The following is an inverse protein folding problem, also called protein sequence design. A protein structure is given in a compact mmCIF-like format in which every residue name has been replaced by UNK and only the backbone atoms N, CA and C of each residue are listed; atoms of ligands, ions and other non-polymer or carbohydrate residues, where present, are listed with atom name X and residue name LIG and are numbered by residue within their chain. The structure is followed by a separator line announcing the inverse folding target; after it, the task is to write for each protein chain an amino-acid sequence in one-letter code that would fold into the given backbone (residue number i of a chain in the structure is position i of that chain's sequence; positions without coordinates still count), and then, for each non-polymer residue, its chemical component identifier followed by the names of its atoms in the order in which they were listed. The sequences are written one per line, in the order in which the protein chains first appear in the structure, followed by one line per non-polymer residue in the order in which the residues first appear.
data_IF_478445447394
#
_entry.id   IF_478445447394
#
_cell.length_a   1.000
_cell.length_b   1.000
_cell.length_c   1.000
_cell.angle_alpha   90.00
_cell.angle_beta   90.00
_cell.angle_gamma   90.00
#
_symmetry.space_group_name_H-M   'P 1'
#
loop_
_entity.id
_entity.type
_entity.pdbx_description
1 polymer ?
#
# COMPACT_ATOMS: atom_id res chain seq x y z
N UNK A 1 -6.77 -10.75 -23.17
CA UNK A 1 -5.94 -10.88 -23.25
C UNK A 1 -4.47 -9.79 -22.29
N UNK A 2 -3.52 -10.37 -21.59
CA UNK A 2 -2.91 -9.40 -20.65
C UNK A 2 -1.08 -9.23 -21.02
N UNK A 3 -0.71 -8.39 -20.45
CA UNK A 3 0.62 -8.47 -20.44
C UNK A 3 0.95 -7.77 -19.43
N UNK A 4 2.02 -8.44 -18.53
CA UNK A 4 2.79 -8.53 -17.55
C UNK A 4 4.59 -7.85 -17.62
N UNK A 5 5.15 -7.08 -17.15
CA UNK A 5 6.55 -6.83 -16.91
C UNK A 5 6.96 -5.93 -15.82
N UNK A 6 7.88 -6.35 -15.38
CA UNK A 6 8.43 -5.89 -13.84
C UNK A 6 10.10 -5.99 -14.26
N UNK A 7 10.90 -4.45 -13.61
CA UNK A 7 11.72 -4.09 -13.28
C UNK A 7 12.15 -3.91 -11.50
N UNK A 8 13.37 -4.40 -11.32
CA UNK A 8 13.36 -4.79 -9.66
C UNK A 8 14.96 -4.32 -9.73
N UNK A 9 15.39 -3.33 -8.26
CA UNK A 9 16.58 -3.32 -8.17
C UNK A 9 16.35 -3.66 -6.70
N UNK A 10 17.89 -4.49 -5.79
CA UNK A 10 17.93 -4.94 -4.77
C UNK A 10 19.50 -5.05 -5.01
N UNK A 11 20.30 -3.86 -3.88
CA UNK A 11 21.58 -4.04 -3.58
C UNK A 11 22.21 -3.85 -1.95
N UNK A 12 20.99 -4.25 -1.02
CA UNK A 12 20.87 -4.20 0.62
C UNK A 12 21.94 -5.53 0.60
N UNK A 13 22.63 -4.45 1.82
CA UNK A 13 23.82 -4.81 2.27
C UNK A 13 23.39 -6.31 3.67
N UNK A 14 22.36 -6.51 3.90
CA UNK A 14 21.59 -7.35 4.44
C UNK A 14 20.24 -7.95 4.08
N UNK A 15 20.19 -9.65 4.11
CA UNK A 15 18.59 -9.71 4.10
C UNK A 15 17.60 -9.59 5.12
N UNK A 16 18.13 -9.37 6.22
CA UNK A 16 17.41 -9.24 7.38
C UNK A 16 18.22 -8.06 7.93
N UNK A 17 17.35 -7.21 8.42
CA UNK A 17 17.39 -5.28 9.06
C UNK A 17 18.36 -5.27 8.24
N UNK A 18 18.19 -4.72 7.04
CA UNK A 18 19.10 -4.12 6.19
C UNK A 18 19.27 -2.76 6.71
N UNK A 19 21.04 -2.03 7.07
CA UNK A 19 21.57 -0.75 7.20
C UNK A 19 21.83 0.09 6.14
N UNK A 20 22.29 -0.49 4.79
CA UNK A 20 22.43 0.35 3.93
C UNK A 20 21.76 -0.48 2.60
N UNK A 21 21.48 0.51 1.37
CA UNK A 21 21.29 0.03 0.50
C UNK A 21 19.57 0.68 -0.07
N UNK A 22 19.32 -0.04 -1.81
CA UNK A 22 18.35 0.43 -1.91
C UNK A 22 17.57 -0.92 -2.34
N UNK A 23 16.54 -0.87 -2.46
CA UNK A 23 15.35 -1.47 -3.24
C UNK A 23 14.51 -0.87 -3.57
N UNK A 24 14.11 -1.33 -5.13
CA UNK A 24 13.54 -1.06 -5.44
C UNK A 24 12.42 -1.79 -6.36
N UNK A 25 11.01 -1.75 -6.97
CA UNK A 25 10.46 -2.15 -8.18
C UNK A 25 9.29 -1.78 -8.81
N UNK A 26 8.82 -1.87 -10.07
CA UNK A 26 8.03 -1.27 -10.62
C UNK A 26 7.43 -2.43 -11.64
N UNK A 27 6.11 -2.25 -11.09
CA UNK A 27 5.64 -3.89 -11.97
C UNK A 27 4.69 -2.59 -12.64
N UNK A 28 4.40 -3.51 -14.21
CA UNK A 28 3.34 -2.59 -15.34
C UNK A 28 2.61 -3.80 -15.55
N UNK A 29 1.01 -4.04 -15.37
CA UNK A 29 0.14 -4.74 -16.30
C UNK A 29 -0.56 -4.39 -16.88
N UNK A 30 -0.74 -4.31 -18.26
CA UNK A 30 -1.83 -4.39 -19.13
C UNK A 30 -2.83 -5.43 -19.44
N UNK A 31 -4.19 -4.49 -19.13
CA UNK A 31 -5.38 -6.05 -19.64
C UNK A 31 -6.47 -5.40 -20.24
N UNK A 32 -6.19 -6.25 -21.26
CA UNK A 32 -7.98 -6.17 -21.91
C UNK A 32 -8.92 -7.35 -21.87
N UNK A 33 -9.98 -7.24 -21.10
CA UNK A 33 -10.73 -8.23 -20.42
C UNK A 33 -12.18 -7.45 -21.37
N UNK A 34 -12.73 -8.52 -22.43
CA UNK A 34 -14.08 -8.76 -23.16
C UNK A 34 -14.80 -9.49 -22.72
N UNK A 35 -15.71 -9.04 -21.81
CA UNK A 35 -17.22 -10.02 -21.73
C UNK A 35 -18.44 -9.94 -22.42
N UNK A 36 -18.23 -10.81 -23.27
CA UNK A 36 -18.87 -10.73 -24.21
C UNK A 36 -20.48 -11.57 -24.57
N UNK A 37 -21.15 -11.75 -23.19
CA UNK A 37 -22.42 -12.92 -23.16
C UNK A 37 -23.41 -12.09 -23.03
N UNK A 38 -23.64 -10.52 -22.90
CA UNK A 38 -24.74 -9.78 -22.02
C UNK A 38 -24.31 -8.28 -22.18
N UNK A 39 -23.86 -7.90 -23.56
CA UNK A 39 -23.63 -6.52 -23.97
C UNK A 39 -22.66 -5.69 -22.51
N UNK A 40 -22.24 -6.39 -21.86
CA UNK A 40 -20.74 -5.52 -21.08
C UNK A 40 -20.02 -4.74 -21.87
N UNK A 41 -19.69 -3.92 -21.47
CA UNK A 41 -18.38 -2.94 -22.54
C UNK A 41 -16.28 -4.34 -22.69
N UNK A 42 -16.07 -3.69 -23.20
CA UNK A 42 -14.45 -3.91 -23.32
C UNK A 42 -14.27 -3.51 -22.24
N UNK A 43 -13.24 -3.37 -21.22
CA UNK A 43 -12.13 -2.94 -20.75
C UNK A 43 -10.93 -3.24 -20.52
N UNK A 44 -10.41 -1.78 -21.06
CA UNK A 44 -9.20 -1.73 -21.27
C UNK A 44 -8.49 -0.84 -20.11
N UNK A 45 -7.17 -1.36 -19.61
CA UNK A 45 -6.55 -0.73 -18.47
C UNK A 45 -5.54 -1.20 -18.36
N UNK A 46 -4.59 -0.29 -17.75
CA UNK A 46 -3.29 -0.76 -17.17
C UNK A 46 -3.30 -0.32 -15.89
N UNK A 47 -1.86 -1.11 -15.18
CA UNK A 47 -1.63 -0.81 -14.11
C UNK A 47 -0.20 -0.17 -13.84
N UNK A 48 0.35 0.29 -12.68
CA UNK A 48 1.63 1.00 -12.39
C UNK A 48 1.91 0.76 -10.98
N UNK A 49 2.63 -0.40 -10.67
CA UNK A 49 2.47 -0.24 -9.17
C UNK A 49 4.55 -0.29 -8.94
N UNK A 50 4.68 0.35 -8.33
CA UNK A 50 5.91 0.90 -7.46
C UNK A 50 6.05 0.73 -6.04
N UNK A 51 7.64 0.61 -5.98
CA UNK A 51 8.26 0.16 -4.41
C UNK A 51 9.88 0.88 -4.42
N UNK A 52 9.44 2.04 -3.61
CA UNK A 52 11.09 2.56 -3.10
C UNK A 52 11.48 2.36 -1.88
N UNK A 53 12.69 1.09 -1.55
CA UNK A 53 13.16 1.87 0.44
C UNK A 53 14.67 1.39 0.03
N UNK A 54 14.78 2.48 0.83
CA UNK A 54 16.16 3.23 0.98
C UNK A 54 16.25 2.72 2.58
N UNK A 55 17.94 2.53 2.76
CA UNK A 55 18.37 1.89 3.76
C UNK A 55 19.68 3.20 4.26
N UNK A 56 19.87 4.30 5.26
CA UNK A 56 20.61 5.09 5.23
C UNK A 56 20.73 5.47 6.52
N UNK A 57 22.02 4.53 7.31
CA UNK A 57 22.78 4.33 8.01
C UNK A 57 23.14 5.57 8.84
N UNK A 58 22.15 6.84 9.74
CA UNK A 58 22.73 7.75 10.56
C UNK A 58 23.48 7.53 11.60
N UNK A 59 23.96 6.66 12.40
CA UNK A 59 25.16 6.23 13.21
C UNK A 59 25.67 4.94 13.51
N UNK A 60 26.90 4.82 13.10
CA UNK A 60 27.43 3.45 12.87
C UNK A 60 26.79 1.90 12.94
N UNK A 61 25.34 1.98 12.03
CA UNK A 61 24.85 0.96 11.39
C UNK A 61 23.92 0.32 13.18
N UNK A 62 23.87 1.44 14.22
CA UNK A 62 22.95 1.39 14.91
C UNK A 62 21.69 1.91 14.53
N UNK A 63 21.87 3.31 14.71
CA UNK A 63 20.38 4.11 13.55
C UNK A 63 20.36 4.10 12.31
N UNK A 64 19.54 3.58 11.86
CA UNK A 64 19.18 3.80 10.41
C UNK A 64 17.75 4.16 9.99
N UNK A 65 17.65 4.86 9.51
CA UNK A 65 16.71 6.08 8.56
C UNK A 65 16.60 5.14 7.37
N UNK A 66 14.96 4.76 6.91
CA UNK A 66 14.02 4.11 6.30
C UNK A 66 13.12 4.82 5.59
N UNK A 67 13.21 5.54 4.52
CA UNK A 67 12.06 6.26 3.14
C UNK A 67 12.35 5.30 2.62
N UNK A 68 10.57 5.11 2.67
CA UNK A 68 9.84 4.20 1.57
C UNK A 68 8.58 4.98 0.92
N UNK A 69 8.93 4.74 -0.34
CA UNK A 69 7.44 5.33 -1.18
C UNK A 69 6.94 3.86 -2.04
N UNK A 70 5.89 3.92 -1.73
CA UNK A 70 5.03 3.05 -2.39
C UNK A 70 4.00 3.71 -3.31
N UNK A 71 3.41 3.01 -4.25
CA UNK A 71 2.43 3.80 -5.34
C UNK A 71 1.82 2.89 -6.17
N UNK A 72 0.73 2.96 -6.51
CA UNK A 72 -0.33 2.03 -7.55
C UNK A 72 -1.62 2.99 -8.37
N UNK A 73 -1.15 2.60 -9.39
CA UNK A 73 -1.94 3.59 -10.24
C UNK A 73 -2.73 2.61 -11.31
N UNK A 74 -3.69 3.06 -11.77
CA UNK A 74 -4.88 2.21 -12.37
C UNK A 74 -5.20 3.58 -13.72
N UNK A 75 -4.74 3.07 -14.99
CA UNK A 75 -5.06 3.85 -16.13
C UNK A 75 -6.19 2.97 -16.97
N UNK A 76 -7.31 3.88 -17.79
CA UNK A 76 -7.63 3.11 -18.51
C UNK A 76 -9.41 3.70 -18.75
N UNK A 77 -10.15 3.54 -19.76
CA UNK A 77 -11.55 3.12 -20.21
C UNK A 77 -11.93 2.45 -19.45
N UNK A 78 -12.80 2.87 -18.21
CA UNK A 78 -13.86 1.70 -17.88
C UNK A 78 -13.30 1.46 -16.31
N UNK A 79 -12.29 2.57 -15.51
CA UNK A 79 -11.67 2.68 -14.60
C UNK A 79 -12.82 4.24 -14.74
N UNK A 80 -13.41 3.50 -13.30
CA UNK A 80 -14.58 4.43 -13.44
C UNK A 80 -14.10 5.90 -13.49
N UNK A 81 -15.28 6.71 -14.71
CA UNK A 81 -15.43 7.91 -14.32
C UNK A 81 -16.86 7.42 -13.97
N UNK A 82 -17.75 8.01 -12.64
CA UNK A 82 -18.53 8.27 -12.49
C UNK A 82 -19.84 8.19 -12.98
N UNK A 83 -19.78 8.27 -14.56
CA UNK A 83 -20.61 8.36 -15.36
C UNK A 83 -20.79 7.07 -16.52
N UNK A 84 -20.04 6.14 -16.35
CA UNK A 84 -19.92 5.45 -17.17
C UNK A 84 -19.70 3.43 -16.42
N UNK A 85 -19.72 3.79 -14.99
CA UNK A 85 -18.99 2.86 -14.25
C UNK A 85 -20.28 1.82 -13.82
N UNK A 86 -20.42 0.52 -13.80
CA UNK A 86 -21.64 -0.30 -13.54
C UNK A 86 -22.02 0.44 -12.15
N UNK A 87 -23.36 0.86 -12.01
CA UNK A 87 -24.06 0.55 -11.01
C UNK A 87 -24.48 -0.07 -10.41
N UNK A 88 -23.71 -0.32 -9.01
CA UNK A 88 -24.27 -1.57 -8.13
C UNK A 88 -25.52 -1.44 -7.50
N UNK A 89 -26.86 -1.80 -7.82
CA UNK A 89 -28.07 -1.73 -7.18
C UNK A 89 -27.85 -1.99 -5.12
N UNK A 90 -26.91 -2.78 -5.31
CA UNK A 90 -26.42 -3.33 -3.50
C UNK A 90 -25.85 -2.13 -3.13
N UNK A 91 -25.21 -1.67 -3.66
CA UNK A 91 -24.25 -0.59 -2.69
C UNK A 91 -24.73 0.57 -3.17
N UNK A 92 -25.80 0.99 -3.95
CA UNK A 92 -26.12 2.22 -4.53
C UNK A 92 -25.11 3.54 -5.14
N UNK A 93 -24.06 2.86 -4.89
CA UNK A 93 -22.85 3.90 -5.81
C UNK A 93 -21.79 2.86 -6.59
N UNK A 94 -21.00 3.46 -7.50
CA UNK A 94 -19.77 3.08 -8.16
C UNK A 94 -19.26 2.00 -7.73
N UNK A 95 -19.32 1.32 -7.96
CA UNK A 95 -18.48 -0.02 -7.31
C UNK A 95 -17.13 0.17 -7.96
N UNK A 96 -15.72 -0.06 -7.15
CA UNK A 96 -14.56 0.19 -7.58
C UNK A 96 -14.44 -1.19 -8.51
N UNK A 97 -13.92 -0.97 -9.58
CA UNK A 97 -13.92 -2.20 -10.65
C UNK A 97 -13.75 -3.29 -10.32
N UNK A 98 -13.81 -3.57 -9.63
CA UNK A 98 -12.90 -5.78 -9.60
C UNK A 98 -12.36 -5.49 -8.04
N UNK A 99 -12.64 -6.58 -7.46
CA UNK A 99 -11.90 -6.64 -6.05
C UNK A 99 -10.39 -7.18 -6.42
N UNK A 100 -10.53 -7.53 -7.76
CA UNK A 100 -8.90 -8.48 -7.80
C UNK A 100 -8.20 -7.33 -8.51
N UNK A 101 -8.64 -6.12 -8.88
CA UNK A 101 -7.61 -4.78 -9.34
C UNK A 101 -7.33 -4.17 -8.39
N UNK A 102 -8.33 -3.55 -6.95
CA UNK A 102 -8.41 -2.29 -6.42
C UNK A 102 -7.01 -2.85 -5.37
N UNK A 103 -6.23 -1.87 -5.17
CA UNK A 103 -5.20 -1.28 -3.82
C UNK A 103 -5.79 -1.81 -2.90
N UNK A 104 -4.80 -2.56 -2.14
CA UNK A 104 -5.64 -2.87 -1.16
C UNK A 104 -4.77 -2.39 0.13
N UNK A 105 -5.28 -1.47 1.34
CA UNK A 105 -4.00 -1.12 2.13
C UNK A 105 -4.28 -1.95 3.57
N UNK A 106 -3.09 -1.83 4.01
CA UNK A 106 -3.15 -2.06 5.36
C UNK A 106 -2.22 -3.19 6.30
N UNK A 107 -1.80 -3.37 7.10
CA UNK A 107 -0.62 -3.94 7.88
C UNK A 107 0.61 -2.90 7.55
N UNK A 108 1.64 -3.88 8.46
CA UNK A 108 2.84 -3.19 8.32
C UNK A 108 3.60 -3.32 7.47
N UNK A 109 3.46 -4.26 6.59
CA UNK A 109 4.76 -4.95 5.68
C UNK A 109 3.71 -5.26 3.94
N UNK A 110 4.46 -5.19 3.08
CA UNK A 110 4.13 -5.12 1.93
C UNK A 110 3.84 -6.97 2.18
N UNK A 111 2.11 -7.47 1.47
CA UNK A 111 1.61 -8.46 1.90
C UNK A 111 1.98 -9.46 0.99
N UNK A 112 2.47 -10.39 1.17
CA UNK A 112 2.88 -11.45 0.23
C UNK A 112 1.76 -12.44 0.13
N UNK A 113 0.85 -12.19 0.26
CA UNK A 113 -0.48 -13.65 0.02
C UNK A 113 -1.34 -12.48 -1.43
N UNK A 114 -1.30 -11.27 -1.10
CA UNK A 114 -2.28 -10.61 -1.94
C UNK A 114 -1.36 -9.74 -3.22
N UNK A 115 -1.63 -9.88 -3.69
CA UNK A 115 -1.43 -8.97 -5.20
C UNK A 115 -1.82 -7.40 -4.45
N UNK A 116 -1.32 -6.20 -5.27
CA UNK A 116 -1.59 -4.82 -4.95
C UNK A 116 -1.69 -4.56 -3.26
N UNK A 117 -1.63 -4.83 -2.59
CA UNK A 117 -1.29 -4.52 -1.02
C UNK A 117 -0.40 -3.80 -0.96
N UNK A 118 -0.45 -2.94 -0.46
CA UNK A 118 0.51 -1.89 0.25
C UNK A 118 0.60 -1.62 1.76
N UNK A 119 1.34 -1.67 2.51
CA UNK A 119 1.89 -1.82 3.85
C UNK A 119 1.20 -0.19 4.09
N UNK A 120 0.53 0.10 5.08
CA UNK A 120 -0.22 1.23 5.68
C UNK A 120 -0.46 1.17 7.12
N UNK A 121 0.42 1.84 7.96
CA UNK A 121 0.65 1.77 9.61
C UNK A 121 -0.38 2.38 9.89
N UNK A 122 -1.43 1.60 11.24
CA UNK A 122 -2.47 2.10 11.86
C UNK A 122 -3.87 1.60 11.14
N UNK A 123 -3.78 0.82 10.45
CA UNK A 123 -4.85 0.18 9.70
C UNK A 123 -4.72 -1.54 9.51
N UNK A 124 -6.38 -1.87 9.54
CA UNK A 124 -5.86 -3.56 8.95
C UNK A 124 -5.59 -4.38 8.17
N UNK A 125 -5.10 -5.26 7.96
CA UNK A 125 -4.92 -5.87 7.10
C UNK A 125 -6.34 -5.97 5.90
N UNK A 126 -6.11 -5.29 4.91
CA UNK A 126 -7.18 -5.61 3.28
C UNK A 126 -8.49 -4.67 4.13
N UNK A 127 -7.92 -3.81 4.80
CA UNK A 127 -9.18 -2.72 5.50
C UNK A 127 -9.73 -1.97 4.43
N UNK A 128 -9.32 -1.57 3.05
CA UNK A 128 -9.70 -0.71 2.30
C UNK A 128 -9.41 -0.90 0.42
N UNK A 129 -10.04 -0.47 -0.58
CA UNK A 129 -9.58 -0.41 -1.88
C UNK A 129 -9.97 0.76 -2.25
N UNK A 130 -8.45 1.12 -3.32
CA UNK A 130 -8.42 2.14 -3.96
C UNK A 130 -7.86 1.74 -5.37
N UNK A 131 -8.22 2.70 -6.56
CA UNK A 131 -7.99 2.60 -7.91
C UNK A 131 -6.56 3.37 -8.12
N UNK A 132 -6.14 4.32 -7.50
CA UNK A 132 -5.03 5.40 -7.31
C UNK A 132 -4.17 5.75 -6.15
N UNK A 133 -3.39 5.11 -5.17
CA UNK A 133 -2.61 5.30 -3.95
C UNK A 133 -1.36 5.90 -4.24
N UNK A 134 -0.58 6.03 -3.41
CA UNK A 134 0.39 6.62 -3.27
C UNK A 134 1.07 6.64 -1.74
N UNK A 135 1.51 6.24 -0.92
CA UNK A 135 2.19 6.11 0.50
C UNK A 135 3.61 6.46 0.61
N UNK A 136 3.89 7.49 1.66
CA UNK A 136 5.08 7.98 1.74
C UNK A 136 4.99 7.42 3.11
N UNK A 137 6.04 6.60 3.75
CA UNK A 137 6.85 6.14 4.16
C UNK A 137 7.93 6.49 5.25
N UNK A 138 8.63 6.54 6.61
CA UNK A 138 9.48 7.19 7.11
C UNK A 138 9.93 6.15 8.53
N UNK A 139 10.88 5.28 8.42
CA UNK A 139 10.85 4.32 9.15
C UNK A 139 12.16 4.94 10.17
N UNK A 140 12.36 4.75 11.58
CA UNK A 140 13.79 5.27 12.42
C UNK A 140 14.03 4.22 12.89
N UNK A 141 14.65 3.27 12.39
CA UNK A 141 15.38 2.10 12.92
C UNK A 141 16.53 1.92 14.00
N UNK A 142 16.39 1.50 15.43
CA UNK A 142 17.43 1.94 16.37
C UNK A 142 18.10 0.20 17.02
N UNK A 143 19.01 0.05 16.96
CA UNK A 143 19.21 -1.60 17.55
C UNK A 143 19.46 -1.14 18.91
N UNK A 144 18.90 -1.42 19.58
CA UNK A 144 18.96 -1.72 21.27
C UNK A 144 19.96 -2.49 21.53
N UNK A 145 20.09 -3.87 21.35
CA UNK A 145 20.97 -4.71 21.84
C UNK A 145 21.17 -5.14 20.32
N UNK A 146 21.96 -6.37 20.52
CA UNK A 146 22.80 -7.45 19.32
C UNK A 146 21.65 -7.55 18.08
N UNK A 147 20.60 -8.42 18.47
CA UNK A 147 19.72 -8.94 17.44
C UNK A 147 18.00 -8.12 17.53
N UNK A 148 17.94 -7.16 18.88
CA UNK A 148 16.55 -6.68 19.04
C UNK A 148 16.81 -4.56 18.62
N UNK A 149 15.81 -4.68 18.29
CA UNK A 149 15.34 -3.43 17.34
C UNK A 149 14.13 -2.39 17.70
N UNK A 150 14.04 -1.12 17.59
CA UNK A 150 13.07 -0.87 17.98
C UNK A 150 12.95 0.75 16.96
N UNK A 151 11.62 0.49 16.70
CA UNK A 151 11.27 1.39 15.00
C UNK A 151 10.56 1.99 15.42
N UNK A 152 10.32 3.73 15.33
CA UNK A 152 9.64 4.59 14.91
C UNK A 152 9.18 4.50 13.77
N UNK A 153 8.06 4.67 13.30
CA UNK A 153 7.14 4.42 12.05
C UNK A 153 6.27 5.67 11.95
N UNK A 154 6.32 6.60 10.76
CA UNK A 154 5.48 7.19 10.49
C UNK A 154 5.32 7.13 8.72
N UNK A 155 3.44 7.37 8.36
CA UNK A 155 3.24 7.07 7.03
C UNK A 155 2.14 7.95 7.17
N UNK A 156 2.49 8.57 5.39
CA UNK A 156 1.44 9.58 4.66
C UNK A 156 1.18 8.83 3.45
N UNK A 157 -0.44 9.23 3.07
CA UNK A 157 -1.26 7.82 2.39
C UNK A 157 -1.71 9.14 1.45
N UNK A 158 -2.03 9.37 -0.19
CA UNK A 158 -3.22 9.88 -0.75
C UNK A 158 -3.62 8.94 -1.56
N UNK A 159 -5.04 8.81 -1.61
CA UNK A 159 -5.63 8.09 -2.95
C UNK A 159 -6.75 9.11 -3.64
N UNK A 160 -6.83 8.90 -4.53
CA UNK A 160 -7.92 8.77 -5.54
C UNK A 160 -8.75 8.04 -6.46
N UNK A 161 -9.71 8.23 -6.67
CA UNK A 161 -10.91 6.99 -7.85
C UNK A 161 -10.57 7.19 -9.02
N UNK A 162 -9.91 8.50 -9.60
CA UNK A 162 -9.69 8.74 -10.67
C UNK A 162 -8.11 9.43 -10.32
N UNK A 163 -7.21 8.97 -11.79
CA UNK A 163 -5.87 9.39 -12.15
C UNK A 163 -5.58 11.14 -12.17
N UNK A 164 -6.31 11.69 -12.41
CA UNK A 164 -6.86 13.45 -12.95
C UNK A 164 -6.96 14.18 -11.77
N UNK A 165 -7.55 13.32 -10.83
CA UNK A 165 -8.12 13.92 -9.41
C UNK A 165 -7.17 13.38 -8.04
N UNK A 166 -6.22 12.59 -8.10
CA UNK A 166 -5.09 12.34 -7.57
C UNK A 166 -4.54 13.81 -7.38
N UNK A 167 -4.09 14.59 -7.86
CA UNK A 167 -3.29 15.63 -8.12
C UNK A 167 -4.20 17.06 -7.29
N UNK A 168 -5.44 16.87 -7.46
CA UNK A 168 -6.48 18.15 -7.04
C UNK A 168 -6.73 17.71 -5.99
N UNK A 169 -7.14 18.92 -5.04
CA UNK A 169 -8.63 18.89 -4.19
C UNK A 169 -9.33 18.32 -4.97
N UNK A 170 -9.63 17.21 -4.70
CA UNK A 170 -11.19 17.02 -5.35
C UNK A 170 -11.96 16.76 -4.26
N UNK A 171 -13.83 16.75 -3.89
CA UNK A 171 -14.25 16.55 -2.88
C UNK A 171 -14.44 14.43 -3.32
N UNK A 172 -13.71 14.19 -2.27
CA UNK A 172 -13.91 12.58 -2.21
C UNK A 172 -15.49 12.33 -2.67
N UNK A 173 -15.85 11.74 -3.67
CA UNK A 173 -17.29 11.46 -3.59
C UNK A 173 -17.79 10.84 -1.74
N UNK A 174 -18.30 10.89 -1.10
CA UNK A 174 -19.27 10.56 -0.05
C UNK A 174 -19.21 9.60 -0.47
N UNK A 175 -18.31 8.12 -0.31
CA UNK A 175 -19.37 6.70 -0.53
C UNK A 175 -20.29 6.55 1.37
N UNK A 176 -21.48 6.16 0.52
CA UNK A 176 -22.66 6.11 1.81
C UNK A 176 -22.57 5.80 3.62
N UNK A 177 -23.29 6.21 4.25
CA UNK A 177 -22.94 6.09 5.64
C UNK A 177 -21.94 4.99 6.16
N UNK A 178 -21.90 3.39 5.19
CA UNK A 178 -21.01 2.39 5.49
C UNK A 178 -19.55 2.57 5.58
N UNK A 179 -19.10 3.57 4.70
CA UNK A 179 -17.74 3.90 5.11
C UNK A 179 -17.63 5.25 5.41
N UNK A 180 -17.42 5.98 6.55
CA UNK A 180 -17.20 7.72 6.59
C UNK A 180 -15.36 7.73 5.75
N UNK A 181 -15.59 7.90 4.66
CA UNK A 181 -14.10 8.48 3.94
C UNK A 181 -14.33 9.59 3.37
N UNK A 182 -13.67 10.27 4.62
CA UNK A 182 -13.66 11.98 3.87
C UNK A 182 -12.55 12.11 3.70
N UNK A 183 -11.43 11.09 3.62
CA UNK A 183 -9.81 11.45 3.97
C UNK A 183 -9.26 11.07 2.03
N UNK A 184 -9.33 11.78 1.14
CA UNK A 184 -8.24 11.98 0.07
C UNK A 184 -6.80 11.86 0.83
N UNK A 185 -6.29 11.90 1.96
CA UNK A 185 -5.07 12.02 2.60
C UNK A 185 -4.94 11.34 4.15
N UNK A 186 -4.16 10.79 3.83
CA UNK A 186 -4.22 9.58 5.22
C UNK A 186 -2.88 9.82 6.12
N UNK A 187 -2.93 9.70 7.21
CA UNK A 187 -1.66 9.27 8.37
C UNK A 187 -1.55 8.79 9.19
N UNK A 188 -0.81 7.98 9.29
CA UNK A 188 -0.80 7.02 10.50
C UNK A 188 1.13 6.87 11.17
N UNK A 189 1.20 6.23 12.87
CA UNK A 189 2.45 6.27 13.27
C UNK A 189 2.07 4.71 13.83
N UNK A 190 3.58 4.47 14.20
CA UNK A 190 3.73 3.71 15.27
C UNK A 190 5.26 2.79 15.33
N UNK A 191 4.69 2.24 16.58
CA UNK A 191 6.47 1.91 17.25
C UNK A 191 6.11 0.15 17.14
N UNK A 192 7.51 -0.33 16.54
CA UNK A 192 8.10 -2.05 16.19
C UNK A 192 9.02 -2.11 17.30
N UNK A 193 8.76 -3.24 17.80
CA UNK A 193 10.10 -3.84 18.50
C UNK A 193 10.12 -5.18 17.51
N UNK A 194 11.26 -5.43 17.13
CA UNK A 194 11.51 -6.57 16.10
C UNK A 194 12.96 -7.29 17.00
N UNK A 195 12.57 -8.34 16.85
CA UNK A 195 14.38 -9.42 17.43
C UNK A 195 14.39 -10.35 15.97
N UNK A 196 15.56 -10.09 15.87
CA UNK A 196 16.21 -11.39 15.16
C UNK A 196 17.04 -12.98 15.54
N UNK A 197 15.80 -13.60 15.11
CA UNK A 197 15.59 -15.08 15.40
C UNK A 197 16.11 -16.05 14.35
N UNK A 198 16.42 -17.07 15.03
CA UNK A 198 17.26 -18.10 13.94
C UNK A 198 15.63 -18.53 12.61
N UNK A 199 14.51 -18.64 13.61
CA UNK A 199 13.42 -18.89 12.51
C UNK A 199 12.91 -17.97 12.00
N UNK A 200 13.11 -16.44 12.03
CA UNK A 200 12.91 -15.20 10.97
C UNK A 200 12.52 -14.38 12.35
N UNK A 201 12.52 -12.76 11.75
CA UNK A 201 12.17 -12.10 12.35
C UNK A 201 10.96 -12.31 13.23
N UNK A 202 10.83 -11.90 14.61
CA UNK A 202 9.68 -11.55 15.46
C UNK A 202 9.29 -10.18 15.39
N UNK A 203 7.90 -9.73 15.46
CA UNK A 203 8.10 -8.27 15.79
C UNK A 203 6.50 -8.26 16.06
N UNK A 204 6.79 -7.02 17.42
CA UNK A 204 4.98 -6.58 17.87
C UNK A 204 5.12 -5.06 17.26
N UNK A 205 4.08 -4.61 16.68
CA UNK A 205 3.93 -3.38 16.47
C UNK A 205 2.45 -2.94 17.39
N UNK A 206 2.77 -1.80 17.57
CA UNK A 206 1.57 -0.62 18.01
C UNK A 206 1.45 0.38 17.55
N UNK A 207 0.21 0.76 16.72
CA UNK A 207 0.05 1.85 15.48
C UNK A 207 -1.27 2.27 15.81
N UNK A 208 -1.66 3.96 15.27
CA UNK A 208 -2.82 3.93 14.94
C UNK A 208 -2.74 5.18 13.80
N UNK A 209 -3.96 5.51 13.12
CA UNK A 209 -3.77 6.01 12.19
C UNK A 209 -5.57 6.89 12.00
N UNK A 210 -5.58 8.24 11.69
CA UNK A 210 -6.51 9.04 11.04
C UNK A 210 -7.81 8.20 10.54
N UNK A 211 -7.23 6.77 9.80
CA UNK A 211 -8.60 6.17 9.12
C UNK A 211 -9.32 5.56 9.96
N UNK A 212 -8.50 4.87 10.89
CA UNK A 212 -9.30 4.42 11.98
C UNK A 212 -8.47 5.21 13.32
N UNK A 213 -9.63 5.11 14.31
CA UNK A 213 -9.81 5.72 15.85
C UNK A 213 -9.12 4.97 16.38
N UNK A 214 -9.30 3.26 16.61
CA UNK A 214 -8.43 2.13 17.42
C UNK A 214 -7.28 2.23 17.02
N UNK A 215 -6.67 1.58 17.96
CA UNK A 215 -4.84 1.43 18.07
C UNK A 215 -4.69 -0.13 17.76
N UNK A 216 -4.12 -0.27 17.06
CA UNK A 216 -3.92 -1.86 16.24
C UNK A 216 -2.60 -2.52 16.72
N UNK A 217 -2.82 -3.85 17.38
CA UNK A 217 -1.57 -4.33 17.58
C UNK A 217 -1.46 -5.48 16.18
N UNK A 218 -0.31 -5.77 16.20
CA UNK A 218 0.54 -6.77 15.27
C UNK A 218 1.39 -7.38 15.70
N UNK A 219 1.12 -8.84 15.34
CA UNK A 219 2.45 -9.85 15.43
C UNK A 219 2.85 -10.25 14.58
N UNK A 220 4.04 -10.90 13.72
CA UNK A 220 4.66 -11.21 12.90
C UNK A 220 5.79 -12.54 13.61
N UNK A 221 5.76 -13.37 12.87
CA UNK A 221 6.95 -14.06 13.33
C UNK A 221 6.85 -14.96 12.09
N UNK A 222 8.18 -15.22 11.37
CA UNK A 222 9.24 -15.10 10.09
C UNK A 222 8.85 -14.77 9.11
N UNK A 223 9.18 -15.15 8.08
CA UNK A 223 8.85 -14.39 6.71
C UNK A 223 7.61 -15.08 6.14
#
# INVERSE_FOLDING_TARGET
LGMFAYVGYDNLNKKRFPTRGVKSRVDFTWKDCTFDKQGIRKLHFASLVFGLESYVPIYKDRVVLVPQLYGSFLFGKGAVNGKEGAWNPIFQGPVPMYPYMNNIIGGTEKGRYIDHQLPFIGVNKTSFAFNNLAILRLDLRVRVHKNHYLTAMVNYGRSSIDFANFFRESDVLQWSELYDYNASNWWGAGIRYSMDTKIGPLEFDISSSNISKNVHFYFNLGY
#
